data_IF_356590461189
#
_entry.id   IF_356590461189
#
_cell.length_a   1.000
_cell.length_b   1.000
_cell.length_c   1.000
_cell.angle_alpha   90.00
_cell.angle_beta   90.00
_cell.angle_gamma   90.00
#
_symmetry.space_group_name_H-M   'P 1'
#
loop_
_entity.id
_entity.type
_entity.pdbx_description
1 polymer ?
2 non-polymer ?
#
# COMPACT_ATOMS: atom_id res chain seq x y z
N UNK A 22 -13.73 -11.18 31.97
CA UNK A 22 -12.94 -11.98 31.03
C UNK A 22 -13.75 -13.16 30.49
N UNK A 23 -13.77 -13.29 29.16
CA UNK A 23 -14.50 -14.38 28.52
C UNK A 23 -13.69 -15.65 28.41
N UNK A 24 -14.26 -16.69 27.81
CA UNK A 24 -13.56 -17.95 27.67
C UNK A 24 -12.49 -17.83 26.59
N UNK A 25 -11.35 -18.48 26.83
CA UNK A 25 -10.26 -18.46 25.86
C UNK A 25 -10.60 -19.36 24.68
N UNK A 26 -10.33 -18.86 23.48
CA UNK A 26 -10.55 -19.64 22.28
C UNK A 26 -9.47 -20.71 22.13
N UNK A 27 -9.78 -21.73 21.35
CA UNK A 27 -8.80 -22.76 21.02
C UNK A 27 -7.69 -22.15 20.18
N UNK A 28 -6.48 -22.69 20.35
CA UNK A 28 -5.31 -22.07 19.73
C UNK A 28 -5.23 -22.37 18.24
N UNK A 29 -5.41 -23.64 17.86
CA UNK A 29 -5.41 -24.00 16.44
C UNK A 29 -6.64 -23.45 15.73
N UNK A 30 -7.75 -23.26 16.43
CA UNK A 30 -8.91 -22.60 15.84
C UNK A 30 -8.73 -21.08 15.76
N UNK A 31 -7.73 -20.53 16.42
CA UNK A 31 -7.45 -19.10 16.37
C UNK A 31 -6.51 -18.76 15.22
N UNK A 32 -5.40 -19.48 15.10
CA UNK A 32 -4.41 -19.18 14.07
C UNK A 32 -4.95 -19.55 12.69
N UNK A 33 -5.74 -20.63 12.60
CA UNK A 33 -6.36 -20.97 11.33
C UNK A 33 -7.52 -20.06 10.97
N UNK A 34 -7.97 -19.19 11.89
CA UNK A 34 -8.98 -18.19 11.59
C UNK A 34 -8.39 -16.81 11.37
N UNK A 35 -7.25 -16.49 12.00
CA UNK A 35 -6.55 -15.25 11.67
C UNK A 35 -5.97 -15.32 10.27
N UNK A 36 -5.44 -16.47 9.88
CA UNK A 36 -4.91 -16.66 8.54
C UNK A 36 -5.99 -16.97 7.51
N UNK A 37 -7.24 -17.15 7.95
CA UNK A 37 -8.34 -17.25 7.01
C UNK A 37 -9.03 -15.90 6.82
N UNK A 38 -9.14 -15.09 7.88
CA UNK A 38 -9.62 -13.73 7.70
C UNK A 38 -8.59 -12.89 6.96
N UNK A 39 -7.31 -13.02 7.31
CA UNK A 39 -6.27 -12.31 6.61
C UNK A 39 -6.07 -12.75 5.17
N UNK A 40 -6.55 -13.94 4.83
CA UNK A 40 -6.62 -14.36 3.43
C UNK A 40 -7.83 -13.77 2.74
N UNK A 41 -9.00 -13.85 3.38
CA UNK A 41 -10.25 -13.46 2.74
C UNK A 41 -10.48 -11.95 2.73
N UNK A 42 -9.78 -11.20 3.59
CA UNK A 42 -9.94 -9.75 3.57
C UNK A 42 -9.22 -9.11 2.38
N UNK A 43 -8.36 -9.85 1.70
CA UNK A 43 -7.67 -9.34 0.52
C UNK A 43 -8.35 -9.74 -0.78
N UNK A 44 -9.45 -10.49 -0.73
CA UNK A 44 -10.09 -10.97 -1.94
C UNK A 44 -10.99 -9.87 -2.49
N UNK A 45 -10.45 -9.14 -3.46
CA UNK A 45 -11.19 -8.10 -4.18
C UNK A 45 -10.77 -8.32 -5.63
N UNK A 46 -11.45 -9.24 -6.33
CA UNK A 46 -11.05 -9.58 -7.70
C UNK A 46 -11.10 -8.41 -8.66
N UNK A 47 -12.02 -7.46 -8.44
CA UNK A 47 -12.11 -6.32 -9.33
C UNK A 47 -11.31 -5.12 -8.86
N UNK A 48 -10.30 -5.35 -8.03
CA UNK A 48 -9.52 -4.25 -7.48
C UNK A 48 -8.54 -3.69 -8.49
N UNK A 49 -7.90 -4.57 -9.26
CA UNK A 49 -6.99 -4.12 -10.31
C UNK A 49 -7.72 -3.56 -11.51
N UNK A 50 -9.01 -3.83 -11.63
CA UNK A 50 -9.83 -3.40 -12.76
C UNK A 50 -10.82 -2.33 -12.35
N UNK A 51 -10.40 -1.39 -11.50
CA UNK A 51 -11.24 -0.26 -11.18
C UNK A 51 -11.08 0.84 -12.23
N UNK A 52 -9.84 1.13 -12.61
CA UNK A 52 -9.61 2.12 -13.66
C UNK A 52 -10.07 1.67 -15.06
N UNK A 53 -9.89 0.41 -15.51
CA UNK A 53 -10.57 0.03 -16.77
C UNK A 53 -12.08 -0.02 -16.66
N UNK A 54 -12.62 -0.10 -15.44
CA UNK A 54 -14.06 0.03 -15.26
C UNK A 54 -14.52 1.47 -15.30
N UNK A 55 -13.78 2.39 -14.67
CA UNK A 55 -14.17 3.80 -14.67
C UNK A 55 -13.93 4.44 -16.02
N UNK A 56 -12.85 4.06 -16.70
CA UNK A 56 -12.55 4.56 -18.03
C UNK A 56 -13.21 3.75 -19.13
N UNK A 57 -14.04 2.77 -18.77
CA UNK A 57 -14.69 1.93 -19.74
C UNK A 57 -16.00 2.50 -20.22
N UNK A 58 -16.79 1.68 -20.91
CA UNK A 58 -18.08 2.17 -21.44
C UNK A 58 -19.23 2.07 -20.46
N UNK A 59 -18.93 1.90 -19.17
CA UNK A 59 -19.97 1.69 -18.15
C UNK A 59 -20.06 2.83 -17.15
N UNK A 60 -19.29 3.90 -17.31
CA UNK A 60 -19.19 4.85 -16.20
C UNK A 60 -19.40 6.31 -16.56
N UNK A 61 -19.13 6.68 -17.83
CA UNK A 61 -19.22 8.07 -18.33
C UNK A 61 -18.29 9.00 -17.55
N UNK A 62 -17.00 8.73 -17.67
CA UNK A 62 -15.96 9.56 -17.07
C UNK A 62 -14.91 9.85 -18.11
N UNK A 63 -14.50 11.11 -18.20
CA UNK A 63 -13.40 11.49 -19.07
C UNK A 63 -12.09 10.94 -18.52
N UNK A 64 -11.09 10.85 -19.38
CA UNK A 64 -9.76 10.44 -18.93
C UNK A 64 -9.13 11.48 -18.03
N UNK A 65 -9.50 12.75 -18.22
CA UNK A 65 -9.01 13.84 -17.39
C UNK A 65 -9.80 14.00 -16.10
N UNK A 66 -10.93 13.31 -15.95
CA UNK A 66 -11.65 13.35 -14.68
C UNK A 66 -11.14 12.29 -13.71
N UNK A 67 -10.65 11.17 -14.24
CA UNK A 67 -10.13 10.12 -13.37
C UNK A 67 -8.75 10.49 -12.85
N UNK A 68 -7.88 11.03 -13.68
CA UNK A 68 -6.51 11.30 -13.27
C UNK A 68 -6.33 12.66 -12.62
N UNK A 69 -7.32 13.56 -12.68
CA UNK A 69 -7.15 14.90 -12.15
C UNK A 69 -8.27 15.36 -11.23
N UNK A 70 -9.37 14.61 -11.13
CA UNK A 70 -10.45 14.96 -10.23
C UNK A 70 -10.84 13.86 -9.27
N UNK A 71 -10.51 12.60 -9.55
CA UNK A 71 -10.90 11.47 -8.71
C UNK A 71 -9.71 10.91 -7.95
N UNK A 72 -8.66 10.51 -8.65
CA UNK A 72 -7.47 9.91 -8.04
C UNK A 72 -6.66 10.83 -7.12
N UNK A 73 -6.58 12.16 -7.30
CA UNK A 73 -5.98 12.99 -6.24
C UNK A 73 -6.75 13.00 -4.93
N UNK A 74 -8.06 12.71 -4.93
CA UNK A 74 -8.81 12.62 -3.68
C UNK A 74 -8.40 11.41 -2.87
N UNK A 75 -7.79 10.40 -3.51
CA UNK A 75 -7.25 9.27 -2.78
C UNK A 75 -6.09 9.68 -1.88
N UNK A 76 -5.28 10.65 -2.32
CA UNK A 76 -4.18 11.10 -1.48
C UNK A 76 -4.60 12.19 -0.51
N UNK A 77 -5.68 12.92 -0.82
CA UNK A 77 -6.21 13.92 0.10
C UNK A 77 -6.88 13.26 1.28
N UNK A 78 -7.77 12.29 1.00
CA UNK A 78 -8.48 11.60 2.06
C UNK A 78 -7.57 10.69 2.86
N UNK A 79 -6.46 10.23 2.27
CA UNK A 79 -5.49 9.44 3.03
C UNK A 79 -4.78 10.30 4.07
N UNK A 80 -4.51 11.56 3.73
CA UNK A 80 -3.90 12.47 4.70
C UNK A 80 -4.88 12.81 5.81
N UNK A 81 -6.17 12.88 5.52
CA UNK A 81 -7.15 13.30 6.50
C UNK A 81 -7.51 12.20 7.48
N UNK A 82 -7.41 10.93 7.09
CA UNK A 82 -7.86 9.83 7.93
C UNK A 82 -6.73 8.97 8.46
N UNK A 83 -5.46 9.28 8.12
CA UNK A 83 -4.36 8.43 8.57
C UNK A 83 -4.15 8.52 10.08
N UNK A 84 -4.21 9.73 10.63
CA UNK A 84 -4.10 9.92 12.07
C UNK A 84 -5.39 9.57 12.82
N UNK A 85 -6.60 9.90 12.35
CA UNK A 85 -7.79 9.37 13.06
C UNK A 85 -7.92 7.85 13.08
N UNK A 86 -7.52 7.15 12.01
CA UNK A 86 -7.65 5.70 12.04
C UNK A 86 -6.58 5.07 12.93
N UNK A 87 -5.34 5.57 12.86
CA UNK A 87 -4.24 5.03 13.66
C UNK A 87 -4.46 5.21 15.15
N UNK A 88 -5.15 6.27 15.55
CA UNK A 88 -5.53 6.40 16.95
C UNK A 88 -6.73 5.54 17.29
N UNK A 89 -7.72 5.46 16.38
CA UNK A 89 -8.87 4.59 16.60
C UNK A 89 -8.53 3.11 16.44
N UNK A 90 -7.43 2.79 15.78
CA UNK A 90 -6.99 1.40 15.72
C UNK A 90 -6.53 0.91 17.08
N UNK A 91 -5.83 1.77 17.81
CA UNK A 91 -5.32 1.43 19.13
C UNK A 91 -6.32 1.72 20.24
N UNK A 92 -7.23 2.67 20.03
CA UNK A 92 -8.19 2.99 21.09
C UNK A 92 -9.32 1.97 21.14
N UNK A 93 -9.79 1.50 19.99
CA UNK A 93 -10.89 0.54 19.93
C UNK A 93 -10.42 -0.90 19.97
N UNK A 94 -9.11 -1.12 20.14
CA UNK A 94 -8.49 -2.45 20.25
C UNK A 94 -8.74 -3.31 19.01
N UNK A 95 -8.54 -2.69 17.85
CA UNK A 95 -8.20 -3.30 16.56
C UNK A 95 -9.25 -4.24 15.96
N UNK A 96 -10.45 -4.27 16.51
CA UNK A 96 -11.50 -5.13 15.96
C UNK A 96 -12.52 -4.22 15.24
N UNK A 97 -12.96 -3.07 15.77
CA UNK A 97 -13.85 -2.21 14.97
C UNK A 97 -13.20 -1.61 13.74
N UNK A 98 -11.88 -1.50 13.70
CA UNK A 98 -11.23 -0.93 12.53
C UNK A 98 -11.01 -2.00 11.46
N UNK A 99 -10.83 -3.25 11.86
CA UNK A 99 -10.90 -4.35 10.90
C UNK A 99 -12.31 -4.55 10.38
N UNK A 100 -13.32 -4.11 11.13
CA UNK A 100 -14.68 -4.04 10.63
C UNK A 100 -14.93 -2.77 9.83
N UNK A 101 -14.28 -1.66 10.20
CA UNK A 101 -14.40 -0.43 9.43
C UNK A 101 -13.71 -0.57 8.07
N UNK A 102 -12.60 -1.31 8.03
CA UNK A 102 -11.93 -1.56 6.75
C UNK A 102 -12.78 -2.46 5.86
N UNK A 103 -13.49 -3.40 6.44
CA UNK A 103 -14.38 -4.25 5.65
C UNK A 103 -15.61 -3.53 5.18
N UNK A 104 -16.15 -2.62 5.99
CA UNK A 104 -17.33 -1.85 5.61
C UNK A 104 -16.99 -0.68 4.71
N UNK A 105 -15.76 -0.19 4.73
CA UNK A 105 -15.34 0.81 3.75
C UNK A 105 -15.02 0.18 2.41
N UNK A 106 -14.68 -1.11 2.38
CA UNK A 106 -14.47 -1.79 1.10
C UNK A 106 -15.80 -2.12 0.43
N UNK A 107 -16.84 -2.40 1.22
CA UNK A 107 -18.18 -2.56 0.68
C UNK A 107 -18.68 -1.23 0.14
N UNK A 108 -18.38 -0.14 0.86
CA UNK A 108 -18.79 1.19 0.41
C UNK A 108 -18.02 1.66 -0.82
N UNK A 109 -16.82 1.15 -1.05
CA UNK A 109 -16.12 1.43 -2.31
C UNK A 109 -16.80 0.71 -3.45
N UNK A 110 -17.08 -0.58 -3.28
CA UNK A 110 -17.71 -1.35 -4.34
C UNK A 110 -19.21 -1.13 -4.45
N UNK A 111 -19.83 -0.43 -3.50
CA UNK A 111 -21.18 0.05 -3.70
C UNK A 111 -21.20 1.38 -4.44
N UNK A 112 -20.13 2.16 -4.33
CA UNK A 112 -20.02 3.39 -5.12
C UNK A 112 -19.44 3.12 -6.50
N UNK A 113 -18.76 1.99 -6.70
CA UNK A 113 -18.36 1.62 -8.05
C UNK A 113 -19.56 1.20 -8.89
N UNK A 114 -20.43 0.37 -8.34
CA UNK A 114 -21.54 -0.20 -9.09
C UNK A 114 -22.73 0.73 -9.19
N UNK A 115 -22.93 1.63 -8.23
CA UNK A 115 -24.10 2.50 -8.21
C UNK A 115 -23.76 3.97 -8.36
N UNK A 116 -22.48 4.34 -8.38
CA UNK A 116 -22.10 5.73 -8.52
C UNK A 116 -21.94 6.11 -9.99
N UNK A 117 -22.36 7.30 -10.34
CA UNK A 117 -22.25 7.75 -11.72
C UNK A 117 -21.61 9.12 -11.83
N UNK A 118 -21.71 9.93 -10.79
CA UNK A 118 -21.12 11.25 -10.82
C UNK A 118 -19.65 11.20 -10.41
N UNK A 119 -18.96 12.32 -10.63
CA UNK A 119 -17.57 12.43 -10.20
C UNK A 119 -17.50 12.51 -8.69
N UNK A 120 -18.47 13.17 -8.06
CA UNK A 120 -18.52 13.22 -6.59
C UNK A 120 -18.85 11.88 -5.97
N UNK A 121 -19.49 10.98 -6.72
CA UNK A 121 -19.70 9.63 -6.24
C UNK A 121 -18.42 8.81 -6.24
N UNK A 122 -17.45 9.17 -7.07
CA UNK A 122 -16.16 8.49 -7.07
C UNK A 122 -15.13 9.20 -6.22
N UNK A 123 -15.33 10.49 -5.94
CA UNK A 123 -14.41 11.16 -4.99
C UNK A 123 -14.76 10.60 -3.61
N UNK A 124 -16.06 10.34 -3.37
CA UNK A 124 -16.50 9.71 -2.10
C UNK A 124 -15.92 8.29 -2.02
N UNK A 125 -15.86 7.60 -3.17
CA UNK A 125 -15.31 6.23 -3.23
C UNK A 125 -13.83 6.24 -2.82
N UNK A 126 -13.08 7.24 -3.28
CA UNK A 126 -11.65 7.38 -2.91
C UNK A 126 -11.55 7.68 -1.42
N UNK A 127 -12.53 8.41 -0.86
CA UNK A 127 -12.56 8.66 0.57
C UNK A 127 -12.69 7.37 1.36
N UNK A 128 -13.51 6.44 0.85
CA UNK A 128 -13.70 5.18 1.57
C UNK A 128 -12.54 4.23 1.32
N UNK A 129 -11.85 4.36 0.18
CA UNK A 129 -10.67 3.53 -0.03
C UNK A 129 -9.50 4.00 0.82
N UNK A 130 -9.45 5.30 1.12
CA UNK A 130 -8.40 5.83 1.98
C UNK A 130 -8.56 5.39 3.44
N UNK A 131 -9.78 5.04 3.85
CA UNK A 131 -9.99 4.46 5.17
C UNK A 131 -9.35 3.08 5.25
N UNK A 132 -9.48 2.30 4.17
CA UNK A 132 -8.90 0.95 4.14
C UNK A 132 -7.39 0.98 4.03
N UNK A 133 -6.83 2.01 3.39
CA UNK A 133 -5.38 2.12 3.30
C UNK A 133 -4.81 2.60 4.64
N UNK A 134 -5.58 3.40 5.38
CA UNK A 134 -5.17 3.78 6.72
C UNK A 134 -5.34 2.63 7.71
N UNK A 135 -6.19 1.66 7.39
CA UNK A 135 -6.42 0.50 8.23
C UNK A 135 -5.66 -0.73 7.75
N UNK A 136 -4.58 -0.54 7.00
CA UNK A 136 -3.75 -1.68 6.59
C UNK A 136 -2.94 -2.21 7.76
N UNK A 137 -2.58 -1.35 8.71
CA UNK A 137 -1.89 -1.79 9.92
C UNK A 137 -2.86 -2.24 11.01
N UNK A 138 -4.16 -2.26 10.72
CA UNK A 138 -5.12 -2.70 11.72
C UNK A 138 -5.16 -4.21 11.84
N UNK A 139 -4.51 -4.93 10.93
CA UNK A 139 -4.41 -6.38 11.00
C UNK A 139 -3.03 -6.82 11.46
N UNK A 140 -1.98 -6.10 11.07
CA UNK A 140 -0.64 -6.42 11.52
C UNK A 140 -0.46 -6.11 13.01
N UNK A 141 -1.13 -5.08 13.51
CA UNK A 141 -1.09 -4.74 14.92
C UNK A 141 -2.22 -5.38 15.71
N UNK A 142 -3.14 -6.09 15.04
CA UNK A 142 -4.16 -6.84 15.76
C UNK A 142 -3.59 -8.13 16.32
N UNK A 143 -2.91 -8.91 15.47
CA UNK A 143 -2.27 -10.13 15.92
C UNK A 143 -1.02 -9.87 16.75
N UNK A 144 -0.54 -8.63 16.78
CA UNK A 144 0.54 -8.27 17.68
C UNK A 144 0.06 -8.19 19.11
N UNK A 145 -1.15 -7.67 19.33
CA UNK A 145 -1.73 -7.56 20.65
C UNK A 145 -2.59 -8.74 21.03
N UNK A 146 -2.97 -9.59 20.07
CA UNK A 146 -3.77 -10.76 20.37
C UNK A 146 -2.91 -11.94 20.79
N UNK A 147 -1.75 -12.09 20.19
CA UNK A 147 -0.87 -13.24 20.40
C UNK A 147 0.23 -12.84 21.38
N UNK A 148 0.52 -13.73 22.32
CA UNK A 148 1.61 -13.54 23.26
C UNK A 148 2.95 -13.52 22.50
N UNK A 149 3.94 -12.76 23.00
CA UNK A 149 5.20 -12.61 22.25
C UNK A 149 6.01 -13.88 22.09
N UNK A 150 5.80 -14.88 22.95
CA UNK A 150 6.44 -16.17 22.75
C UNK A 150 5.85 -16.93 21.56
N UNK A 151 4.60 -16.64 21.20
CA UNK A 151 3.91 -17.30 20.11
C UNK A 151 3.71 -16.39 18.90
N UNK A 152 4.26 -15.18 18.93
CA UNK A 152 3.86 -14.18 17.94
C UNK A 152 4.56 -14.37 16.60
N UNK A 153 5.85 -14.65 16.60
CA UNK A 153 6.63 -14.69 15.37
C UNK A 153 6.24 -15.86 14.46
N UNK A 154 5.65 -16.91 15.02
CA UNK A 154 5.12 -17.98 14.19
C UNK A 154 3.75 -17.63 13.61
N UNK A 155 2.93 -16.92 14.40
CA UNK A 155 1.61 -16.51 13.91
C UNK A 155 1.75 -15.36 12.93
N UNK A 156 2.69 -14.43 13.19
CA UNK A 156 2.93 -13.34 12.26
C UNK A 156 3.57 -13.81 10.97
N UNK A 157 4.23 -14.97 10.99
CA UNK A 157 4.74 -15.56 9.77
C UNK A 157 3.63 -16.19 8.96
N UNK A 158 2.71 -16.87 9.65
CA UNK A 158 1.59 -17.53 8.97
C UNK A 158 0.57 -16.52 8.46
N UNK A 159 0.38 -15.44 9.21
CA UNK A 159 -0.58 -14.40 8.84
C UNK A 159 -0.09 -13.62 7.63
N UNK A 160 1.17 -13.20 7.67
CA UNK A 160 1.75 -12.44 6.57
C UNK A 160 1.79 -13.27 5.30
N UNK A 161 2.07 -14.56 5.41
CA UNK A 161 2.01 -15.45 4.26
C UNK A 161 0.59 -15.77 3.83
N UNK A 162 -0.40 -15.44 4.64
CA UNK A 162 -1.80 -15.54 4.22
C UNK A 162 -2.31 -14.24 3.63
N UNK A 163 -1.70 -13.11 4.00
CA UNK A 163 -2.07 -11.84 3.39
C UNK A 163 -1.55 -11.76 1.97
N UNK A 164 -0.25 -12.02 1.77
CA UNK A 164 0.34 -11.94 0.44
C UNK A 164 -0.10 -13.09 -0.46
N UNK A 165 -0.65 -14.16 0.10
CA UNK A 165 -1.32 -15.16 -0.71
C UNK A 165 -2.72 -14.71 -1.11
N UNK A 166 -3.37 -13.92 -0.27
CA UNK A 166 -4.69 -13.40 -0.58
C UNK A 166 -4.63 -12.23 -1.54
N UNK A 167 -3.58 -11.42 -1.43
CA UNK A 167 -3.36 -10.34 -2.39
C UNK A 167 -2.99 -10.93 -3.75
N UNK A 168 -2.25 -12.04 -3.76
CA UNK A 168 -1.90 -12.70 -5.02
C UNK A 168 -3.14 -13.34 -5.66
N UNK A 169 -3.87 -14.15 -4.91
CA UNK A 169 -4.94 -14.94 -5.50
C UNK A 169 -6.20 -14.13 -5.78
N UNK A 170 -6.30 -12.89 -5.32
CA UNK A 170 -7.42 -12.06 -5.73
C UNK A 170 -7.17 -11.46 -7.10
N UNK A 171 -5.92 -11.12 -7.40
CA UNK A 171 -5.58 -10.65 -8.73
C UNK A 171 -5.56 -11.78 -9.74
N UNK A 172 -5.28 -13.01 -9.29
CA UNK A 172 -5.35 -14.17 -10.15
C UNK A 172 -6.80 -14.54 -10.43
N UNK A 173 -7.64 -14.53 -9.38
CA UNK A 173 -9.07 -14.77 -9.57
C UNK A 173 -9.72 -13.65 -10.37
N UNK A 174 -9.26 -12.41 -10.19
CA UNK A 174 -9.77 -11.32 -11.00
C UNK A 174 -9.34 -11.39 -12.44
N UNK A 175 -8.20 -12.04 -12.71
CA UNK A 175 -7.74 -12.19 -14.08
C UNK A 175 -8.36 -13.39 -14.75
N UNK A 176 -8.54 -14.50 -14.00
CA UNK A 176 -9.13 -15.70 -14.59
C UNK A 176 -10.61 -15.53 -14.84
N UNK A 177 -11.30 -14.70 -14.05
CA UNK A 177 -12.69 -14.41 -14.34
C UNK A 177 -12.84 -13.47 -15.53
N UNK A 178 -11.84 -12.63 -15.78
CA UNK A 178 -11.95 -11.63 -16.84
C UNK A 178 -11.44 -12.19 -18.17
N UNK A 179 -10.33 -12.93 -18.13
CA UNK A 179 -9.76 -13.46 -19.36
C UNK A 179 -10.32 -14.82 -19.71
N UNK A 180 -10.21 -15.78 -18.80
CA UNK A 180 -10.72 -17.13 -19.04
C UNK A 180 -12.22 -17.21 -18.80
N UNK A 181 -12.69 -16.62 -17.69
CA UNK A 181 -14.11 -16.68 -17.37
C UNK A 181 -14.99 -15.83 -18.23
N UNK A 182 -14.43 -14.81 -18.88
CA UNK A 182 -15.12 -13.88 -19.80
C UNK A 182 -16.30 -13.18 -19.13
N UNK A 183 -16.06 -12.65 -17.94
CA UNK A 183 -17.06 -11.86 -17.25
C UNK A 183 -16.75 -10.38 -17.49
N UNK A 184 -17.77 -9.55 -17.36
CA UNK A 184 -17.60 -8.12 -17.53
C UNK A 184 -17.01 -7.52 -16.26
N UNK A 185 -16.62 -6.24 -16.34
CA UNK A 185 -16.13 -5.55 -15.16
C UNK A 185 -17.24 -5.23 -14.19
N UNK A 186 -18.48 -5.13 -14.65
CA UNK A 186 -19.59 -4.94 -13.73
C UNK A 186 -19.92 -6.23 -12.99
N UNK A 187 -19.87 -7.37 -13.70
CA UNK A 187 -20.11 -8.65 -13.06
C UNK A 187 -18.99 -9.02 -12.10
N UNK A 188 -17.76 -8.63 -12.44
CA UNK A 188 -16.62 -8.86 -11.55
C UNK A 188 -16.73 -8.04 -10.28
N UNK A 189 -17.27 -6.83 -10.35
CA UNK A 189 -17.45 -6.02 -9.16
C UNK A 189 -18.61 -6.48 -8.29
N UNK A 190 -19.55 -7.25 -8.85
CA UNK A 190 -20.54 -7.91 -8.02
C UNK A 190 -20.00 -9.18 -7.39
N UNK A 191 -19.07 -9.86 -8.08
CA UNK A 191 -18.35 -10.96 -7.47
C UNK A 191 -17.43 -10.45 -6.36
N UNK A 192 -16.78 -9.29 -6.60
CA UNK A 192 -15.95 -8.67 -5.57
C UNK A 192 -16.79 -8.18 -4.41
N UNK A 193 -18.03 -7.77 -4.66
CA UNK A 193 -18.90 -7.33 -3.58
C UNK A 193 -19.37 -8.51 -2.72
N UNK A 194 -19.41 -9.71 -3.29
CA UNK A 194 -19.75 -10.89 -2.50
C UNK A 194 -18.59 -11.33 -1.62
N UNK A 195 -17.36 -11.21 -2.10
CA UNK A 195 -16.19 -11.53 -1.29
C UNK A 195 -15.92 -10.48 -0.21
N UNK A 196 -16.52 -9.30 -0.32
CA UNK A 196 -16.29 -8.25 0.65
C UNK A 196 -17.33 -8.22 1.74
N UNK A 197 -18.57 -8.61 1.46
CA UNK A 197 -19.55 -8.80 2.52
C UNK A 197 -19.22 -10.04 3.35
N UNK A 198 -18.54 -11.02 2.74
CA UNK A 198 -18.08 -12.18 3.48
C UNK A 198 -16.92 -11.81 4.40
N UNK A 199 -16.09 -10.85 4.01
CA UNK A 199 -15.01 -10.39 4.87
C UNK A 199 -15.50 -9.47 5.99
N UNK A 200 -16.73 -8.96 5.88
CA UNK A 200 -17.33 -8.24 7.01
C UNK A 200 -17.84 -9.23 8.05
N UNK A 201 -18.43 -10.35 7.61
CA UNK A 201 -18.92 -11.37 8.52
C UNK A 201 -17.76 -12.05 9.26
N UNK A 202 -16.64 -12.24 8.57
CA UNK A 202 -15.46 -12.83 9.23
C UNK A 202 -14.82 -11.87 10.21
N UNK A 203 -14.99 -10.56 10.01
CA UNK A 203 -14.45 -9.58 10.95
C UNK A 203 -15.29 -9.44 12.20
N UNK A 204 -16.54 -9.90 12.17
CA UNK A 204 -17.39 -9.83 13.35
C UNK A 204 -17.02 -10.88 14.37
N UNK A 205 -16.52 -12.04 13.93
CA UNK A 205 -16.19 -13.15 14.81
C UNK A 205 -14.73 -13.13 15.24
N UNK A 206 -14.04 -12.01 15.06
CA UNK A 206 -12.67 -11.90 15.53
C UNK A 206 -12.63 -11.60 17.02
N UNK A 207 -11.70 -12.23 17.72
CA UNK A 207 -11.55 -12.02 19.16
C UNK A 207 -10.97 -10.64 19.41
N UNK A 208 -11.70 -9.81 20.12
CA UNK A 208 -11.19 -8.50 20.47
C UNK A 208 -10.20 -8.62 21.63
N UNK A 209 -9.02 -8.03 21.52
CA UNK A 209 -8.09 -8.01 22.66
C UNK A 209 -8.63 -7.16 23.79
N UNK A 210 -8.14 -7.43 25.00
CA UNK A 210 -8.59 -6.69 26.18
C UNK A 210 -7.72 -5.46 26.45
N UNK A 211 -6.47 -5.52 26.05
CA UNK A 211 -5.57 -4.39 26.24
C UNK A 211 -4.80 -4.13 24.96
N UNK A 212 -4.51 -2.87 24.72
CA UNK A 212 -3.86 -2.41 23.50
C UNK A 212 -2.43 -1.96 23.79
N UNK A 213 -1.77 -1.41 22.78
CA UNK A 213 -0.38 -0.99 22.91
C UNK A 213 -0.23 0.39 23.50
N UNK A 214 -1.12 1.33 23.20
CA UNK A 214 -1.00 2.70 23.68
C UNK A 214 -2.09 3.07 24.68
N UNK A 215 -3.35 2.94 24.31
CA UNK A 215 -4.42 3.53 25.10
C UNK A 215 -5.01 2.58 26.12
N UNK A 216 -5.28 1.35 25.70
CA UNK A 216 -5.89 0.35 26.58
C UNK A 216 -4.96 -0.27 27.62
N UNK A 217 -3.67 0.01 27.52
CA UNK A 217 -2.71 -0.54 28.47
C UNK A 217 -3.12 -0.15 29.89
N UNK A 218 -3.01 -1.12 30.82
CA UNK A 218 -3.37 -0.87 32.21
C UNK A 218 -2.32 -0.09 32.98
N UNK A 219 -1.17 0.22 32.36
CA UNK A 219 -0.07 1.01 32.91
C UNK A 219 0.48 0.46 34.22
N UNK A 252 5.22 7.43 32.28
CA UNK A 252 4.07 7.03 31.48
C UNK A 252 4.52 6.57 30.10
N UNK A 253 3.61 5.92 29.37
CA UNK A 253 3.93 5.43 28.03
C UNK A 253 4.45 6.53 27.14
N UNK A 254 3.77 7.68 27.13
CA UNK A 254 4.18 8.80 26.31
C UNK A 254 5.51 9.40 26.77
N UNK A 255 5.64 9.62 28.08
CA UNK A 255 6.87 10.17 28.62
C UNK A 255 8.06 9.30 28.22
N UNK A 256 7.92 7.99 28.43
CA UNK A 256 8.97 7.03 28.08
C UNK A 256 9.34 7.14 26.61
N UNK A 257 8.32 7.22 25.75
CA UNK A 257 8.50 7.31 24.31
C UNK A 257 9.37 8.49 23.92
N UNK A 258 8.92 9.70 24.27
CA UNK A 258 9.65 10.93 23.94
C UNK A 258 11.08 10.95 24.50
N UNK A 259 11.25 10.44 25.72
CA UNK A 259 12.56 10.40 26.34
C UNK A 259 13.47 9.43 25.60
N UNK A 260 12.90 8.34 25.11
CA UNK A 260 13.65 7.34 24.36
C UNK A 260 13.52 7.54 22.86
N UNK A 261 13.42 8.79 22.43
CA UNK A 261 13.30 9.10 21.02
C UNK A 261 14.49 9.92 20.56
N UNK A 262 14.84 10.98 21.30
CA UNK A 262 15.96 11.78 20.84
C UNK A 262 17.28 11.05 20.94
N UNK A 263 17.36 10.03 21.79
CA UNK A 263 18.50 9.12 21.76
C UNK A 263 18.52 8.31 20.47
N UNK A 264 17.36 7.87 20.01
CA UNK A 264 17.25 7.08 18.80
C UNK A 264 17.11 7.92 17.55
N UNK A 265 16.77 9.20 17.68
CA UNK A 265 16.63 10.06 16.51
C UNK A 265 17.98 10.42 15.91
N UNK A 266 19.04 10.43 16.71
CA UNK A 266 20.38 10.68 16.20
C UNK A 266 21.10 9.37 15.86
N UNK A 267 20.42 8.52 15.10
CA UNK A 267 21.00 7.29 14.59
C UNK A 267 21.18 7.44 13.08
N UNK A 268 22.36 7.13 12.52
CA UNK A 268 22.57 7.35 11.09
C UNK A 268 21.85 6.34 10.19
N UNK A 269 21.19 5.35 10.74
CA UNK A 269 20.38 4.41 9.96
C UNK A 269 18.89 4.66 10.09
N UNK A 270 18.42 5.13 11.24
CA UNK A 270 17.03 5.54 11.35
C UNK A 270 16.79 6.84 10.57
N UNK A 271 17.68 7.81 10.72
CA UNK A 271 17.55 9.09 10.05
C UNK A 271 17.75 8.97 8.55
N UNK A 272 18.46 7.94 8.08
CA UNK A 272 18.65 7.74 6.65
C UNK A 272 17.42 7.09 6.01
N UNK A 273 16.91 6.04 6.63
CA UNK A 273 15.80 5.29 6.05
C UNK A 273 14.44 5.90 6.35
N UNK A 274 14.35 6.83 7.30
CA UNK A 274 13.12 7.61 7.43
C UNK A 274 13.00 8.60 6.29
N UNK A 275 14.12 9.19 5.86
CA UNK A 275 14.09 10.10 4.72
C UNK A 275 13.81 9.33 3.42
N UNK A 276 14.16 8.05 3.37
CA UNK A 276 13.70 7.21 2.27
C UNK A 276 12.21 6.94 2.37
N UNK A 277 11.71 6.69 3.58
CA UNK A 277 10.30 6.37 3.75
C UNK A 277 9.42 7.59 3.52
N UNK A 278 9.92 8.79 3.77
CA UNK A 278 9.12 9.99 3.56
C UNK A 278 9.03 10.33 2.08
N UNK A 279 10.18 10.37 1.40
CA UNK A 279 10.23 10.90 0.04
C UNK A 279 10.22 9.83 -1.04
N UNK A 280 10.96 8.75 -0.88
CA UNK A 280 11.01 7.73 -1.93
C UNK A 280 9.82 6.79 -1.88
N UNK A 281 9.01 6.84 -0.82
CA UNK A 281 7.76 6.11 -0.78
C UNK A 281 6.57 6.98 -1.14
N UNK A 282 6.69 8.30 -1.03
CA UNK A 282 5.65 9.19 -1.53
C UNK A 282 5.60 9.14 -3.05
N UNK A 283 6.76 9.08 -3.70
CA UNK A 283 6.79 8.93 -5.14
C UNK A 283 6.45 7.54 -5.62
N UNK A 284 6.59 6.54 -4.75
CA UNK A 284 6.21 5.17 -5.11
C UNK A 284 4.70 5.07 -5.30
N UNK A 285 3.94 5.53 -4.30
CA UNK A 285 2.49 5.39 -4.35
C UNK A 285 1.86 6.32 -5.37
N UNK A 286 2.52 7.40 -5.76
CA UNK A 286 2.01 8.23 -6.84
C UNK A 286 2.15 7.55 -8.20
N UNK A 287 2.99 6.52 -8.31
CA UNK A 287 3.01 5.72 -9.51
C UNK A 287 1.95 4.62 -9.46
N UNK A 288 1.76 4.01 -8.29
CA UNK A 288 0.83 2.90 -8.14
C UNK A 288 -0.61 3.37 -8.26
N UNK A 289 -0.92 4.62 -7.87
CA UNK A 289 -2.26 5.15 -8.03
C UNK A 289 -2.61 5.37 -9.50
N UNK A 290 -1.62 5.74 -10.30
CA UNK A 290 -1.87 6.23 -11.66
C UNK A 290 -1.37 5.32 -12.75
N UNK A 291 -0.80 4.15 -12.43
CA UNK A 291 -0.26 3.30 -13.49
C UNK A 291 -1.40 2.61 -14.24
N UNK A 292 -2.56 2.46 -13.62
CA UNK A 292 -3.69 1.84 -14.32
C UNK A 292 -4.34 2.82 -15.27
N UNK A 293 -4.18 4.12 -15.01
CA UNK A 293 -4.66 5.14 -15.94
C UNK A 293 -3.74 5.23 -17.14
N UNK A 294 -2.46 4.95 -16.95
CA UNK A 294 -1.50 4.94 -18.04
C UNK A 294 -1.63 3.69 -18.90
N UNK A 295 -1.93 2.55 -18.29
CA UNK A 295 -2.14 1.32 -19.04
C UNK A 295 -3.42 1.35 -19.86
N UNK A 296 -4.40 2.14 -19.45
CA UNK A 296 -5.60 2.35 -20.24
C UNK A 296 -5.38 3.28 -21.41
N UNK A 297 -4.29 4.04 -21.39
CA UNK A 297 -3.90 4.92 -22.48
C UNK A 297 -2.99 4.22 -23.48
N UNK A 298 -2.12 3.32 -23.01
CA UNK A 298 -1.23 2.59 -23.90
C UNK A 298 -2.00 1.60 -24.75
N UNK A 299 -2.76 0.71 -24.10
CA UNK A 299 -3.60 -0.27 -24.78
C UNK A 299 -5.05 -0.01 -24.42
N UNK A 300 -5.75 0.88 -25.15
CA UNK A 300 -7.17 1.14 -24.86
C UNK A 300 -8.08 0.14 -25.56
N UNK A 301 -8.06 -1.10 -25.06
CA UNK A 301 -8.82 -2.17 -25.70
C UNK A 301 -10.29 -2.07 -25.32
N UNK A 302 -11.14 -2.52 -26.25
CA UNK A 302 -12.58 -2.58 -25.99
C UNK A 302 -12.97 -3.88 -25.29
N UNK A 303 -12.28 -4.97 -25.59
CA UNK A 303 -12.53 -6.23 -24.92
C UNK A 303 -11.93 -6.20 -23.53
N UNK A 304 -12.74 -6.55 -22.53
CA UNK A 304 -12.26 -6.57 -21.16
C UNK A 304 -11.27 -7.71 -20.92
N UNK A 305 -11.36 -8.78 -21.72
CA UNK A 305 -10.52 -9.97 -21.53
C UNK A 305 -9.07 -9.75 -21.92
N UNK A 306 -8.72 -8.62 -22.52
CA UNK A 306 -7.35 -8.33 -22.92
C UNK A 306 -6.71 -7.25 -22.05
N UNK A 307 -7.24 -7.02 -20.85
CA UNK A 307 -6.76 -5.91 -20.04
C UNK A 307 -5.49 -6.30 -19.30
N UNK A 308 -5.51 -7.44 -18.60
CA UNK A 308 -4.37 -8.02 -17.88
C UNK A 308 -3.82 -7.09 -16.80
N UNK A 309 -4.70 -6.29 -16.18
CA UNK A 309 -4.28 -5.53 -15.01
C UNK A 309 -4.08 -6.44 -13.80
N UNK A 310 -4.86 -7.52 -13.71
CA UNK A 310 -4.71 -8.43 -12.60
C UNK A 310 -3.50 -9.34 -12.71
N UNK A 311 -3.06 -9.64 -13.93
CA UNK A 311 -1.85 -10.43 -14.08
C UNK A 311 -0.60 -9.61 -13.81
N UNK A 312 -0.68 -8.29 -14.04
CA UNK A 312 0.45 -7.41 -13.75
C UNK A 312 0.49 -6.97 -12.29
N UNK A 313 -0.59 -7.18 -11.54
CA UNK A 313 -0.58 -6.93 -10.11
C UNK A 313 -0.48 -8.20 -9.27
N UNK A 314 -0.67 -9.37 -9.89
CA UNK A 314 -0.32 -10.62 -9.23
C UNK A 314 1.15 -10.95 -9.40
N UNK A 315 1.75 -10.56 -10.53
CA UNK A 315 3.17 -10.76 -10.71
C UNK A 315 3.99 -9.79 -9.88
N UNK A 316 3.49 -8.56 -9.69
CA UNK A 316 4.17 -7.61 -8.82
C UNK A 316 4.04 -7.98 -7.36
N UNK A 317 3.02 -8.75 -6.99
CA UNK A 317 2.93 -9.32 -5.65
C UNK A 317 3.83 -10.54 -5.52
N UNK A 318 3.93 -11.35 -6.57
CA UNK A 318 4.83 -12.50 -6.54
C UNK A 318 6.28 -12.07 -6.59
N UNK A 319 6.60 -11.02 -7.34
CA UNK A 319 7.95 -10.47 -7.29
C UNK A 319 8.17 -9.63 -6.04
N UNK A 320 7.11 -9.02 -5.51
CA UNK A 320 7.23 -8.27 -4.28
C UNK A 320 7.46 -9.15 -3.07
N UNK A 321 7.01 -10.40 -3.12
CA UNK A 321 7.27 -11.35 -2.06
C UNK A 321 8.61 -12.04 -2.20
N UNK A 322 9.16 -12.10 -3.42
CA UNK A 322 10.48 -12.69 -3.62
C UNK A 322 11.57 -11.71 -3.19
N UNK A 323 11.44 -10.43 -3.57
CA UNK A 323 12.45 -9.44 -3.20
C UNK A 323 12.38 -9.08 -1.71
N UNK A 324 11.20 -9.15 -1.10
CA UNK A 324 11.11 -8.96 0.33
C UNK A 324 11.68 -10.16 1.09
N UNK A 325 11.61 -11.35 0.52
CA UNK A 325 12.26 -12.50 1.12
C UNK A 325 13.77 -12.44 0.91
N UNK A 326 14.21 -12.00 -0.27
CA UNK A 326 15.63 -11.90 -0.55
C UNK A 326 16.28 -10.73 0.17
N UNK A 327 15.48 -9.78 0.68
CA UNK A 327 16.03 -8.69 1.46
C UNK A 327 16.39 -9.12 2.87
N UNK A 328 15.75 -10.15 3.41
CA UNK A 328 15.98 -10.61 4.77
C UNK A 328 17.38 -11.15 5.01
N UNK A 329 18.08 -11.56 3.96
CA UNK A 329 19.48 -11.94 4.05
C UNK A 329 20.41 -10.80 3.67
N UNK A 330 19.90 -9.57 3.64
CA UNK A 330 20.63 -8.44 3.10
C UNK A 330 20.54 -7.26 4.08
N UNK A 331 19.59 -7.35 5.03
CA UNK A 331 19.29 -6.27 5.96
C UNK A 331 20.49 -5.86 6.82
N UNK A 332 21.31 -6.82 7.21
CA UNK A 332 22.44 -6.56 8.09
C UNK A 332 23.74 -6.43 7.30
N UNK A 333 23.99 -7.35 6.36
CA UNK A 333 25.27 -7.38 5.66
C UNK A 333 25.41 -6.28 4.62
N UNK A 334 24.31 -5.69 4.16
CA UNK A 334 24.35 -4.57 3.24
C UNK A 334 23.95 -3.26 3.90
N UNK A 335 23.90 -3.21 5.23
CA UNK A 335 23.53 -1.99 5.94
C UNK A 335 24.63 -0.95 5.94
N UNK A 336 25.88 -1.35 5.68
CA UNK A 336 26.96 -0.38 5.59
C UNK A 336 26.87 0.41 4.29
N UNK A 337 26.71 -0.28 3.17
CA UNK A 337 26.54 0.36 1.86
C UNK A 337 25.05 0.64 1.64
N UNK A 338 24.52 1.55 2.45
CA UNK A 338 23.08 1.77 2.52
C UNK A 338 22.61 2.88 1.60
N UNK A 339 23.33 4.00 1.54
CA UNK A 339 22.96 5.07 0.63
C UNK A 339 23.22 4.68 -0.82
N UNK A 340 24.21 3.81 -1.05
CA UNK A 340 24.45 3.32 -2.40
C UNK A 340 23.39 2.30 -2.82
N UNK A 341 22.80 1.62 -1.85
CA UNK A 341 21.70 0.70 -2.16
C UNK A 341 20.42 1.45 -2.46
N UNK A 342 20.19 2.56 -1.77
CA UNK A 342 19.03 3.39 -2.04
C UNK A 342 19.16 4.08 -3.39
N UNK A 343 20.33 4.66 -3.66
CA UNK A 343 20.57 5.37 -4.92
C UNK A 343 20.63 4.43 -6.12
N UNK A 344 20.89 3.15 -5.91
CA UNK A 344 20.90 2.20 -7.00
C UNK A 344 19.50 1.73 -7.37
N UNK A 345 18.62 1.66 -6.37
CA UNK A 345 17.26 1.22 -6.62
C UNK A 345 16.38 2.38 -7.06
N UNK A 346 16.59 3.56 -6.50
CA UNK A 346 15.80 4.73 -6.89
C UNK A 346 16.12 5.18 -8.31
N UNK A 347 17.38 5.04 -8.73
CA UNK A 347 17.72 5.31 -10.12
C UNK A 347 17.19 4.22 -11.04
N UNK A 348 17.05 3.00 -10.54
CA UNK A 348 16.35 1.96 -11.30
C UNK A 348 14.87 2.26 -11.40
N UNK A 349 14.27 2.78 -10.32
CA UNK A 349 12.89 3.24 -10.37
C UNK A 349 12.73 4.50 -11.20
N UNK A 350 13.80 5.29 -11.36
CA UNK A 350 13.73 6.46 -12.23
C UNK A 350 13.66 6.06 -13.69
N UNK A 351 14.31 4.95 -14.07
CA UNK A 351 14.25 4.49 -15.43
C UNK A 351 12.99 3.72 -15.76
N UNK A 352 12.40 3.05 -14.77
CA UNK A 352 11.19 2.29 -15.00
C UNK A 352 9.97 3.20 -15.15
N UNK A 353 9.92 4.28 -14.37
CA UNK A 353 8.85 5.26 -14.51
C UNK A 353 9.03 6.05 -15.81
N UNK A 354 10.27 6.29 -16.22
CA UNK A 354 10.52 6.89 -17.52
C UNK A 354 10.14 5.93 -18.65
N UNK A 355 10.36 4.64 -18.45
CA UNK A 355 9.94 3.65 -19.45
C UNK A 355 8.43 3.54 -19.52
N UNK A 356 7.74 3.77 -18.40
CA UNK A 356 6.28 3.81 -18.41
C UNK A 356 5.77 5.04 -19.16
N UNK A 357 6.41 6.19 -18.95
CA UNK A 357 5.92 7.43 -19.53
C UNK A 357 6.21 7.57 -21.01
N UNK A 358 7.12 6.77 -21.57
CA UNK A 358 7.54 6.94 -22.95
C UNK A 358 7.16 5.79 -23.87
N UNK A 359 6.56 4.73 -23.36
CA UNK A 359 6.01 3.69 -24.22
C UNK A 359 4.61 4.11 -24.66
N UNK A 360 4.44 4.36 -25.95
CA UNK A 360 3.18 4.85 -26.48
C UNK A 360 2.46 3.87 -27.40
N UNK A 361 3.15 2.86 -27.93
CA UNK A 361 2.51 1.93 -28.83
C UNK A 361 1.74 0.86 -28.04
N UNK A 362 0.58 0.42 -28.53
CA UNK A 362 -0.19 -0.59 -27.80
C UNK A 362 0.45 -1.96 -27.77
N UNK A 363 1.41 -2.25 -28.66
CA UNK A 363 2.08 -3.54 -28.62
C UNK A 363 3.09 -3.64 -27.49
N UNK A 364 3.54 -2.51 -26.95
CA UNK A 364 4.48 -2.48 -25.84
C UNK A 364 3.77 -2.30 -24.50
N UNK A 365 2.54 -2.80 -24.38
CA UNK A 365 1.85 -2.78 -23.09
C UNK A 365 2.47 -3.79 -22.14
N UNK A 366 3.08 -4.86 -22.67
CA UNK A 366 3.77 -5.82 -21.85
C UNK A 366 5.10 -5.29 -21.34
N UNK A 367 5.67 -4.28 -22.01
CA UNK A 367 6.81 -3.58 -21.45
C UNK A 367 6.37 -2.66 -20.32
N UNK A 368 5.15 -2.12 -20.39
CA UNK A 368 4.62 -1.35 -19.27
C UNK A 368 4.20 -2.25 -18.12
N UNK A 369 3.83 -3.50 -18.40
CA UNK A 369 3.56 -4.44 -17.34
C UNK A 369 4.85 -4.89 -16.66
N UNK A 370 5.92 -5.05 -17.44
CA UNK A 370 7.20 -5.47 -16.87
C UNK A 370 7.90 -4.33 -16.14
N UNK A 371 7.70 -3.08 -16.57
CA UNK A 371 8.30 -1.95 -15.89
C UNK A 371 7.53 -1.50 -14.65
N UNK A 372 6.45 -2.21 -14.29
CA UNK A 372 5.76 -1.99 -13.03
C UNK A 372 5.90 -3.15 -12.07
N UNK A 373 6.01 -4.38 -12.58
CA UNK A 373 6.36 -5.52 -11.74
C UNK A 373 7.77 -5.35 -11.20
N UNK A 374 8.68 -4.85 -12.04
CA UNK A 374 10.03 -4.56 -11.57
C UNK A 374 10.05 -3.31 -10.70
N UNK A 375 9.09 -2.41 -10.89
CA UNK A 375 9.02 -1.21 -10.07
C UNK A 375 8.49 -1.53 -8.68
N UNK A 376 7.50 -2.40 -8.59
CA UNK A 376 7.02 -2.84 -7.28
C UNK A 376 8.02 -3.78 -6.63
N UNK A 377 8.79 -4.52 -7.44
CA UNK A 377 9.81 -5.39 -6.88
C UNK A 377 11.02 -4.62 -6.38
N UNK A 378 11.27 -3.45 -6.96
CA UNK A 378 12.37 -2.61 -6.49
C UNK A 378 12.02 -1.95 -5.16
N UNK A 379 10.76 -1.53 -5.00
CA UNK A 379 10.35 -0.88 -3.76
C UNK A 379 10.18 -1.88 -2.63
N UNK A 380 9.60 -3.05 -2.92
CA UNK A 380 9.36 -4.04 -1.88
C UNK A 380 10.64 -4.77 -1.50
N UNK A 381 11.73 -4.53 -2.23
CA UNK A 381 13.03 -4.99 -1.78
C UNK A 381 13.56 -4.12 -0.65
N UNK A 382 13.37 -2.82 -0.74
CA UNK A 382 13.92 -1.91 0.26
C UNK A 382 13.00 -1.70 1.46
N UNK A 383 11.81 -2.30 1.48
CA UNK A 383 10.91 -2.16 2.62
C UNK A 383 11.33 -3.02 3.81
N UNK A 384 11.71 -4.32 3.68
CA UNK A 384 12.27 -5.01 4.86
C UNK A 384 13.61 -4.48 5.31
N UNK A 385 14.37 -3.82 4.44
CA UNK A 385 15.59 -3.18 4.88
C UNK A 385 15.28 -1.90 5.64
N UNK A 386 14.26 -1.16 5.20
CA UNK A 386 13.86 0.06 5.91
C UNK A 386 13.17 -0.29 7.23
N UNK A 387 12.38 -1.35 7.25
CA UNK A 387 11.70 -1.74 8.48
C UNK A 387 12.68 -2.25 9.53
N UNK A 388 13.76 -2.89 9.10
CA UNK A 388 14.76 -3.36 10.06
C UNK A 388 15.66 -2.22 10.54
N UNK A 389 16.16 -1.40 9.62
CA UNK A 389 17.13 -0.36 9.99
C UNK A 389 16.49 0.80 10.73
N UNK A 390 15.18 0.98 10.65
CA UNK A 390 14.51 1.98 11.48
C UNK A 390 14.17 1.43 12.84
N UNK A 391 13.52 0.26 12.89
CA UNK A 391 13.02 -0.32 14.14
C UNK A 391 14.03 -1.26 14.79
N UNK A 392 15.32 -1.03 14.60
CA UNK A 392 16.32 -1.91 15.19
C UNK A 392 16.45 -1.68 16.69
N UNK A 393 16.74 -0.44 17.09
CA UNK A 393 16.90 -0.10 18.49
C UNK A 393 15.69 0.69 19.02
N UNK A 394 14.50 0.38 18.53
CA UNK A 394 13.28 1.05 18.96
C UNK A 394 12.42 0.12 19.79
N UNK A 395 11.62 0.72 20.67
CA UNK A 395 10.60 -0.03 21.38
C UNK A 395 9.45 -0.36 20.43
N UNK A 396 8.56 -1.24 20.88
CA UNK A 396 7.39 -1.57 20.07
C UNK A 396 6.40 -0.42 20.05
N UNK A 397 6.37 0.39 21.11
CA UNK A 397 5.55 1.59 21.09
C UNK A 397 6.21 2.70 20.29
N UNK A 398 7.53 2.66 20.21
CA UNK A 398 8.30 3.65 19.46
C UNK A 398 8.27 3.34 17.97
N UNK A 399 8.40 2.06 17.62
CA UNK A 399 8.39 1.66 16.21
C UNK A 399 7.00 1.81 15.61
N UNK A 400 5.95 1.66 16.42
CA UNK A 400 4.61 1.97 15.96
C UNK A 400 4.40 3.45 15.77
N UNK A 401 5.15 4.28 16.52
CA UNK A 401 5.06 5.73 16.36
C UNK A 401 5.84 6.21 15.15
N UNK A 402 7.07 5.70 14.98
CA UNK A 402 7.95 6.18 13.91
C UNK A 402 7.42 5.74 12.54
N UNK A 403 6.98 4.49 12.42
CA UNK A 403 6.35 4.04 11.19
C UNK A 403 5.02 4.71 10.91
N UNK A 404 4.34 5.20 11.96
CA UNK A 404 3.16 6.02 11.74
C UNK A 404 3.49 7.45 11.38
N UNK A 405 4.59 7.98 11.92
CA UNK A 405 5.01 9.34 11.58
C UNK A 405 5.62 9.38 10.19
N UNK A 406 6.40 8.34 9.82
CA UNK A 406 6.97 8.27 8.49
C UNK A 406 5.90 8.08 7.42
N UNK A 407 4.86 7.31 7.73
CA UNK A 407 3.75 7.18 6.79
C UNK A 407 2.91 8.45 6.73
N UNK A 408 2.86 9.21 7.83
CA UNK A 408 2.16 10.48 7.82
C UNK A 408 2.94 11.53 7.05
N UNK A 409 4.26 11.59 7.26
CA UNK A 409 5.08 12.55 6.53
C UNK A 409 5.21 12.19 5.06
N UNK A 410 5.14 10.90 4.73
CA UNK A 410 5.09 10.51 3.32
C UNK A 410 3.76 10.86 2.69
N UNK A 411 2.70 10.96 3.47
CA UNK A 411 1.41 11.36 2.93
C UNK A 411 1.32 12.87 2.75
N UNK A 412 2.09 13.65 3.51
CA UNK A 412 2.16 15.08 3.27
C UNK A 412 2.90 15.38 1.97
N UNK A 413 3.99 14.66 1.71
CA UNK A 413 4.72 14.82 0.45
C UNK A 413 3.88 14.30 -0.71
N UNK A 414 3.13 13.23 -0.49
CA UNK A 414 2.27 12.69 -1.53
C UNK A 414 1.09 13.61 -1.83
N UNK A 415 0.62 14.35 -0.83
CA UNK A 415 -0.47 15.31 -1.04
C UNK A 415 0.04 16.57 -1.71
N UNK A 416 1.25 17.02 -1.37
CA UNK A 416 1.83 18.22 -1.95
C UNK A 416 2.12 18.02 -3.43
N UNK A 417 2.62 16.84 -3.80
CA UNK A 417 2.90 16.57 -5.21
C UNK A 417 1.60 16.38 -5.99
N UNK A 418 0.65 15.61 -5.44
CA UNK A 418 -0.58 15.34 -6.18
C UNK A 418 -1.52 16.54 -6.24
N UNK A 419 -1.31 17.57 -5.42
CA UNK A 419 -2.06 18.79 -5.59
C UNK A 419 -1.45 19.67 -6.66
N UNK A 420 -0.12 19.76 -6.70
CA UNK A 420 0.55 20.56 -7.70
C UNK A 420 0.55 19.86 -9.06
N UNK A 421 1.04 18.63 -9.13
CA UNK A 421 1.27 17.96 -10.39
C UNK A 421 0.00 17.34 -10.95
N UNK A 422 -0.78 16.66 -10.13
CA UNK A 422 -1.88 15.83 -10.62
C UNK A 422 -3.26 16.49 -10.56
N UNK A 423 -3.50 17.38 -9.61
CA UNK A 423 -4.85 17.90 -9.41
C UNK A 423 -5.18 18.97 -10.45
N UNK A 424 -6.47 19.07 -10.78
CA UNK A 424 -6.93 20.07 -11.73
C UNK A 424 -6.92 21.47 -11.10
N UNK A 425 -6.88 21.57 -9.77
CA UNK A 425 -6.69 22.85 -9.11
C UNK A 425 -5.24 23.30 -9.13
N UNK A 426 -4.31 22.39 -9.43
CA UNK A 426 -2.92 22.74 -9.59
C UNK A 426 -2.54 22.87 -11.05
N UNK A 427 -1.77 21.91 -11.55
CA UNK A 427 -1.40 21.94 -12.97
C UNK A 427 -2.42 21.21 -13.83
N UNK A 428 -2.96 20.10 -13.35
CA UNK A 428 -3.91 19.31 -14.13
C UNK A 428 -3.22 18.57 -15.26
N UNK A 429 -2.12 17.92 -14.95
CA UNK A 429 -1.35 17.25 -15.98
C UNK A 429 -1.97 15.91 -16.32
N UNK A 430 -1.84 15.47 -17.58
CA UNK A 430 -2.22 14.11 -17.93
C UNK A 430 -1.24 13.10 -17.34
N UNK A 431 -1.60 11.82 -17.43
CA UNK A 431 -0.84 10.79 -16.74
C UNK A 431 0.50 10.49 -17.42
N UNK A 432 0.67 10.88 -18.68
CA UNK A 432 1.99 10.72 -19.31
C UNK A 432 2.93 11.84 -18.92
N UNK A 433 2.44 13.08 -18.93
CA UNK A 433 3.28 14.22 -18.58
C UNK A 433 3.56 14.30 -17.09
N UNK A 434 2.74 13.67 -16.26
CA UNK A 434 3.01 13.64 -14.83
C UNK A 434 3.83 12.43 -14.41
N UNK A 435 3.92 11.41 -15.26
CA UNK A 435 4.87 10.33 -15.04
C UNK A 435 6.28 10.73 -15.46
N UNK A 436 6.41 11.74 -16.33
CA UNK A 436 7.74 12.29 -16.60
C UNK A 436 8.23 13.13 -15.45
N UNK A 437 7.31 13.78 -14.72
CA UNK A 437 7.70 14.50 -13.51
C UNK A 437 7.98 13.56 -12.36
N UNK A 438 7.30 12.41 -12.32
CA UNK A 438 7.64 11.41 -11.31
C UNK A 438 8.95 10.73 -11.64
N UNK A 439 9.31 10.66 -12.92
CA UNK A 439 10.56 10.06 -13.32
C UNK A 439 11.75 10.92 -12.92
N UNK A 440 11.61 12.25 -13.05
CA UNK A 440 12.67 13.13 -12.59
C UNK A 440 12.57 13.37 -11.09
N UNK A 441 11.49 12.93 -10.44
CA UNK A 441 11.44 12.96 -8.99
C UNK A 441 12.32 11.87 -8.39
N UNK A 442 12.29 10.68 -8.98
CA UNK A 442 13.21 9.62 -8.55
C UNK A 442 14.64 9.91 -8.97
N UNK A 443 14.82 10.60 -10.10
CA UNK A 443 16.16 10.94 -10.55
C UNK A 443 16.79 12.01 -9.68
N UNK A 444 15.99 12.96 -9.19
CA UNK A 444 16.48 13.93 -8.22
C UNK A 444 16.80 13.23 -6.90
N UNK A 445 15.96 12.28 -6.49
CA UNK A 445 16.18 11.58 -5.23
C UNK A 445 17.37 10.63 -5.29
N UNK A 446 17.58 9.95 -6.42
CA UNK A 446 18.71 9.05 -6.53
C UNK A 446 20.03 9.79 -6.68
N UNK A 447 19.99 11.03 -7.17
CA UNK A 447 21.21 11.84 -7.23
C UNK A 447 21.57 12.34 -5.83
N UNK A 448 20.56 12.70 -5.03
CA UNK A 448 20.78 13.14 -3.66
C UNK A 448 21.36 12.01 -2.81
N UNK A 449 20.86 10.79 -3.01
CA UNK A 449 21.39 9.66 -2.28
C UNK A 449 22.74 9.19 -2.82
N UNK A 450 23.03 9.46 -4.10
CA UNK A 450 24.35 9.14 -4.61
C UNK A 450 25.38 10.16 -4.18
N UNK A 451 24.98 11.44 -4.04
CA UNK A 451 25.89 12.43 -3.46
C UNK A 451 26.12 12.15 -1.99
N UNK A 452 25.07 11.69 -1.28
CA UNK A 452 25.25 11.25 0.09
C UNK A 452 26.06 9.99 0.24
N UNK A 453 26.09 9.15 -0.79
CA UNK A 453 26.94 7.96 -0.78
C UNK A 453 28.37 8.26 -1.19
N UNK A 454 28.67 9.50 -1.57
CA UNK A 454 30.02 9.92 -1.89
C UNK A 454 30.53 11.02 -0.98
N UNK A 455 29.74 12.05 -0.70
CA UNK A 455 30.17 13.11 0.20
C UNK A 455 30.17 12.65 1.66
N UNK A 456 29.51 11.53 1.96
CA UNK A 456 29.73 10.78 3.19
C UNK A 456 30.38 9.43 2.92
N UNK A 457 30.97 9.28 1.74
CA UNK A 457 31.61 8.04 1.36
C UNK A 457 33.08 8.22 1.01
N UNK A 458 33.51 9.46 0.84
CA UNK A 458 34.93 9.76 0.68
C UNK A 458 35.56 10.27 1.96
N UNK A 459 34.80 10.38 3.05
CA UNK A 459 35.32 10.81 4.34
C UNK A 459 35.83 9.62 5.15
N UNK A 460 36.68 8.81 4.54
CA UNK A 460 37.25 7.63 5.18
C UNK A 460 38.55 7.25 4.49
#
# INVERSE_FOLDING_TARGET
MGSMVPSSPAVEKQVPVEPGPDPELRSWRHLVCYLCFYGFMAQIRPGESFITPYLLGPDKNFTREQVTNEITPVLSYSYLAVLVPVFLLTDYLRYTPVLLLQGLSFVSVWLLLLLGHSVAHMQLMELFYSVTMAARIAYSSYIFSLVRPARYQRVAGYSRAAVLLGVFTSSVLGQLLVTVGRVSFSTLNYISLAFLTFSVVLALFLKRPKRSLFFNRDDRGRCETSASELERMNPGPGGKLGHALRVACGDSVLARMLRELGDSLRRPQLRLWSLWWVFNSAGYYLVVYYVHILWNEVDPTTNSARVYNGAADAASTLLGAITSFAAGFVKIRWARWSKLLIAGVTATQAGLVFLLAHTRHPSSIWLCYAAFVLFRGSYQFLVPIATFQIASSLSKELCALVFGVNTFFATIVKTIITFIVSDVRGLGLPVRKQFQLYSVYFLILSIIYFLGAMLDGLRHCQRGHHPRQPPAQGLRSAAEEKAAQALSVQDKGLGGLQPAQSPPLSPEDKLGSENLYLEVLFQGPFQGGSGGSGHHHHHHHHHH
#
